data_IF_517707503298
#
_entry.id   IF_517707503298
#
_cell.length_a   1.000
_cell.length_b   1.000
_cell.length_c   1.000
_cell.angle_alpha   90.00
_cell.angle_beta   90.00
_cell.angle_gamma   90.00
#
_symmetry.space_group_name_H-M   'P 1'
#
loop_
_entity.id
_entity.type
_entity.pdbx_description
1 polymer ?
#
# COMPACT_ATOMS: atom_id res chain seq x y z
N UNK A 1 32.70 -60.57 15.35
CA UNK A 1 31.91 -60.22 13.70
C UNK A 1 30.63 -60.40 13.88
N UNK A 2 30.18 -58.66 14.66
CA UNK A 2 28.70 -59.37 14.59
C UNK A 2 27.71 -58.29 12.98
N UNK A 3 26.74 -59.15 12.73
CA UNK A 3 26.40 -58.58 11.04
C UNK A 3 24.68 -58.11 12.03
N UNK A 4 24.89 -56.85 11.61
CA UNK A 4 23.51 -55.72 11.47
C UNK A 4 22.81 -56.07 10.27
N UNK A 5 21.44 -56.39 10.78
CA UNK A 5 20.56 -56.51 9.63
C UNK A 5 19.93 -55.65 9.62
N UNK A 6 19.88 -54.76 8.25
CA UNK A 6 18.84 -53.38 7.69
C UNK A 6 17.37 -54.05 7.87
N UNK A 7 16.84 -53.68 8.72
CA UNK A 7 15.36 -53.51 9.03
C UNK A 7 14.85 -52.76 7.86
N UNK A 8 14.17 -52.31 7.12
CA UNK A 8 13.16 -51.24 6.31
C UNK A 8 11.98 -51.24 6.52
N UNK A 9 12.08 -50.10 7.84
CA UNK A 9 10.57 -48.99 7.98
C UNK A 9 9.94 -48.73 6.47
N UNK A 10 9.35 -49.33 6.26
CA UNK A 10 8.02 -48.97 5.41
C UNK A 10 7.20 -48.10 6.31
N UNK A 11 7.69 -46.52 6.11
CA UNK A 11 6.75 -45.27 6.11
C UNK A 11 5.50 -44.89 5.14
N UNK A 12 4.59 -45.84 5.53
CA UNK A 12 3.17 -45.46 4.40
C UNK A 12 2.67 -44.04 4.72
N UNK A 13 2.95 -43.04 4.02
CA UNK A 13 2.38 -42.23 4.04
C UNK A 13 0.86 -41.99 3.66
N UNK A 14 0.05 -41.71 4.57
CA UNK A 14 -1.62 -41.93 4.67
C UNK A 14 -2.29 -40.76 3.75
N UNK A 15 -3.10 -41.69 2.94
CA UNK A 15 -3.81 -40.89 1.67
C UNK A 15 -4.51 -39.73 2.18
N UNK A 16 -4.14 -38.79 1.62
CA UNK A 16 -4.31 -37.20 1.77
C UNK A 16 -6.07 -37.30 1.13
N UNK A 17 -6.99 -37.10 2.58
CA UNK A 17 -8.27 -36.80 1.61
C UNK A 17 -8.57 -36.18 0.92
N UNK A 18 -8.77 -35.48 0.00
CA UNK A 18 -9.09 -34.98 -1.02
C UNK A 18 -9.80 -34.02 -1.58
N UNK A 19 -11.50 -34.60 -0.51
CA UNK A 19 -12.60 -34.08 -0.17
C UNK A 19 -12.51 -32.03 -0.16
N UNK A 20 -12.14 -32.14 0.97
CA UNK A 20 -12.18 -31.25 1.57
C UNK A 20 -11.90 -30.00 0.90
N UNK A 21 -12.10 -28.66 0.55
CA UNK A 21 -12.34 -27.51 -0.45
C UNK A 21 -10.76 -26.88 0.26
N UNK A 22 -9.95 -26.21 -0.53
CA UNK A 22 -8.43 -26.21 -0.59
C UNK A 22 -9.03 -24.70 -0.73
N UNK A 23 -9.28 -23.80 0.24
CA UNK A 23 -9.91 -22.87 0.32
C UNK A 23 -8.85 -21.78 1.23
N UNK A 24 -7.66 -21.13 0.63
CA UNK A 24 -6.99 -20.03 1.16
C UNK A 24 -7.68 -18.67 2.55
N UNK A 25 -7.11 -19.53 3.49
CA UNK A 25 -7.42 -18.59 4.57
C UNK A 25 -6.48 -17.10 4.65
N UNK A 26 -5.20 -17.21 5.28
CA UNK A 26 -4.06 -16.31 5.31
C UNK A 26 -2.78 -17.18 4.67
N UNK A 27 -1.42 -15.90 4.27
CA UNK A 27 -0.61 -16.16 4.00
C UNK A 27 0.41 -16.03 4.79
N UNK A 28 1.35 -16.35 5.21
CA UNK A 28 2.87 -16.09 5.94
C UNK A 28 3.82 -15.70 4.72
N UNK A 29 4.71 -14.79 5.27
CA UNK A 29 5.49 -13.97 3.99
C UNK A 29 6.87 -14.24 4.97
N UNK A 30 7.70 -14.86 4.28
CA UNK A 30 9.36 -14.67 4.16
C UNK A 30 9.74 -14.05 3.05
N UNK A 31 10.78 -13.68 3.06
CA UNK A 31 12.04 -12.60 2.45
C UNK A 31 11.79 -12.78 0.72
N UNK A 32 11.23 -13.93 0.45
CA UNK A 32 11.45 -14.42 -0.87
C UNK A 32 10.21 -15.45 -1.27
N UNK A 33 9.53 -15.68 -0.35
CA UNK A 33 9.00 -16.97 -0.33
C UNK A 33 6.99 -16.34 0.13
N UNK A 34 5.92 -16.72 -0.28
CA UNK A 34 4.97 -16.97 0.01
C UNK A 34 4.19 -17.94 0.23
N UNK A 35 3.92 -18.41 1.30
CA UNK A 35 3.43 -19.61 2.26
C UNK A 35 1.94 -19.45 2.56
N UNK A 36 0.87 -20.24 1.36
CA UNK A 36 -0.26 -19.87 1.48
C UNK A 36 -1.16 -21.02 3.09
N UNK A 37 -1.92 -20.88 3.78
CA UNK A 37 -2.52 -21.86 4.48
C UNK A 37 -4.28 -21.84 4.30
N UNK A 38 -4.98 -22.72 4.78
CA UNK A 38 -6.09 -22.33 5.16
C UNK A 38 -6.30 -22.62 6.96
N UNK A 39 -7.91 -22.61 7.20
CA UNK A 39 -8.15 -22.27 8.29
C UNK A 39 -7.85 -23.22 9.02
N UNK A 40 -7.02 -24.32 9.18
CA UNK A 40 -7.20 -25.41 9.74
C UNK A 40 -5.13 -25.04 10.12
N UNK A 41 -4.82 -24.08 9.89
CA UNK A 41 -3.05 -24.36 8.83
C UNK A 41 -2.40 -25.19 8.56
N UNK A 42 -2.95 -25.86 8.03
CA UNK A 42 -2.57 -26.87 6.43
C UNK A 42 -2.10 -26.11 5.25
N UNK A 43 -0.66 -26.48 5.00
CA UNK A 43 -0.24 -25.42 3.78
C UNK A 43 -0.54 -25.96 2.33
N UNK A 44 -1.50 -25.18 1.74
CA UNK A 44 -1.94 -25.47 0.73
C UNK A 44 -1.16 -25.21 -0.65
N UNK A 45 -0.22 -23.87 -0.62
CA UNK A 45 0.53 -24.17 -1.56
C UNK A 45 1.65 -23.53 -1.04
N UNK A 46 3.06 -23.03 -2.13
CA UNK A 46 3.61 -22.26 -1.91
C UNK A 46 4.51 -21.90 -2.49
N UNK A 47 5.33 -20.49 -2.85
CA UNK A 47 5.30 -20.02 -4.74
C UNK A 47 6.60 -19.26 -3.87
N UNK A 48 7.74 -19.02 -5.00
CA UNK A 48 9.02 -18.20 -4.81
C UNK A 48 9.28 -17.78 -5.75
N UNK A 49 9.68 -16.00 -5.47
CA UNK A 49 10.19 -14.88 -5.99
C UNK A 49 11.60 -14.46 -6.36
N UNK A 50 11.88 -13.90 -6.98
CA UNK A 50 13.34 -13.41 -7.09
C UNK A 50 13.13 -12.19 -6.67
N UNK A 51 12.41 -11.49 -6.36
CA UNK A 51 12.16 -10.10 -5.14
C UNK A 51 12.14 -10.60 -3.88
N UNK A 52 11.45 -9.52 -2.91
CA UNK A 52 10.76 -9.51 -1.79
C UNK A 52 9.41 -9.50 -1.72
N UNK A 53 8.90 -10.38 -0.98
CA UNK A 53 7.47 -10.63 -0.62
C UNK A 53 6.88 -9.12 0.25
N UNK A 54 6.64 -8.25 -0.48
CA UNK A 54 6.45 -7.12 0.36
C UNK A 54 5.24 -6.88 0.92
N UNK A 55 4.14 -8.04 0.61
CA UNK A 55 2.94 -7.81 1.35
C UNK A 55 1.84 -8.71 0.68
N UNK A 56 1.14 -9.89 0.83
CA UNK A 56 0.51 -10.40 0.41
C UNK A 56 -1.12 -10.44 1.31
N UNK A 57 -2.21 -10.79 0.72
CA UNK A 57 -3.10 -10.57 1.04
C UNK A 57 -4.62 -12.16 0.31
N UNK A 58 -5.22 -12.38 1.61
CA UNK A 58 -6.02 -13.22 0.78
C UNK A 58 -7.71 -12.86 0.86
N UNK A 59 -8.14 -12.74 -0.48
CA UNK A 59 -9.39 -12.36 -0.07
C UNK A 59 -10.26 -12.45 -1.43
N UNK A 60 -11.59 -12.40 -1.41
CA UNK A 60 -12.54 -12.47 -2.50
C UNK A 60 -12.71 -11.27 -3.27
N UNK A 61 -11.54 -11.13 -4.19
CA UNK A 61 -11.68 -10.32 -4.93
C UNK A 61 -12.65 -9.93 -6.10
N UNK A 62 -13.47 -10.40 -6.78
CA UNK A 62 -14.58 -10.65 -7.46
C UNK A 62 -15.74 -10.59 -7.06
N UNK A 63 -15.78 -11.09 -5.75
CA UNK A 63 -17.28 -10.90 -5.10
C UNK A 63 -18.04 -12.63 -5.38
N UNK A 64 -17.56 -13.74 -5.53
CA UNK A 64 -17.93 -14.96 -6.04
C UNK A 64 -17.89 -16.25 -5.00
N UNK A 65 -17.68 -15.58 -4.05
CA UNK A 65 -17.06 -16.73 -2.63
C UNK A 65 -15.94 -17.29 -2.15
N UNK A 66 -15.42 -17.22 -4.03
CA UNK A 66 -13.69 -18.14 -4.14
C UNK A 66 -13.05 -16.65 -3.69
N UNK A 67 -11.83 -17.25 -2.50
CA UNK A 67 -10.69 -16.52 -2.54
C UNK A 67 -9.26 -16.33 -3.31
N UNK A 68 -9.17 -15.02 -3.60
CA UNK A 68 -7.71 -15.63 -4.55
C UNK A 68 -6.33 -14.57 -3.44
N UNK A 69 -5.36 -14.97 -3.99
CA UNK A 69 -3.94 -14.43 -2.99
C UNK A 69 -3.46 -13.74 -4.16
N UNK A 70 -3.47 -12.13 -3.27
CA UNK A 70 -2.64 -10.90 -4.18
C UNK A 70 -1.12 -11.09 -3.35
N UNK A 71 -0.45 -11.04 -4.26
CA UNK A 71 0.53 -10.24 -4.01
C UNK A 71 1.45 -9.60 -4.30
N UNK A 72 2.57 -8.29 -3.48
CA UNK A 72 3.15 -7.44 -4.17
C UNK A 72 4.77 -7.77 -3.88
N UNK A 73 6.02 -7.37 -4.68
CA UNK A 73 7.09 -7.54 -5.15
C UNK A 73 7.89 -6.57 -4.73
N UNK A 74 8.74 -6.45 -3.84
CA UNK A 74 9.77 -5.05 -3.44
C UNK A 74 11.42 -5.70 -4.49
N UNK A 75 11.88 -5.19 -3.34
CA UNK A 75 13.68 -5.21 -3.78
C UNK A 75 13.97 -4.93 -4.89
N UNK A 76 14.98 -5.61 -5.51
CA UNK A 76 16.13 -5.00 -6.50
C UNK A 76 15.91 -6.61 -7.38
N UNK A 77 15.27 -6.53 -8.03
CA UNK A 77 15.12 -8.40 -8.81
C UNK A 77 14.52 -7.85 -10.15
N UNK A 78 14.22 -9.44 -10.66
CA UNK A 78 13.20 -9.42 -12.24
C UNK A 78 11.32 -9.05 -11.97
N UNK A 79 11.67 -9.81 -10.63
CA UNK A 79 9.77 -9.55 -9.78
C UNK A 79 9.39 -8.10 -9.24
N UNK A 80 10.79 -7.14 -9.16
CA UNK A 80 10.71 -6.06 -8.70
C UNK A 80 9.18 -5.11 -9.44
N UNK A 81 8.44 -5.06 -8.59
CA UNK A 81 7.35 -3.87 -8.70
C UNK A 81 5.91 -4.92 -9.45
N UNK A 82 5.99 -6.28 -9.29
CA UNK A 82 4.89 -7.24 -9.86
C UNK A 82 3.74 -7.01 -8.43
N UNK A 83 2.55 -6.86 -9.12
CA UNK A 83 1.80 -7.01 -8.37
C UNK A 83 0.92 -8.53 -9.20
N UNK A 84 0.47 -9.69 -8.31
CA UNK A 84 0.47 -11.04 -8.92
C UNK A 84 -1.13 -11.17 -7.96
N UNK A 85 -1.52 -12.14 -9.10
CA UNK A 85 -3.04 -12.54 -8.55
C UNK A 85 -2.62 -13.77 -8.47
N UNK A 86 -2.84 -15.06 -7.90
CA UNK A 86 -3.16 -16.34 -7.78
C UNK A 86 -4.67 -16.93 -7.44
N UNK A 87 -5.17 -17.95 -8.18
CA UNK A 87 -6.17 -19.05 -7.49
C UNK A 87 -6.03 -19.45 -6.15
N UNK A 88 -7.20 -20.14 -6.00
CA UNK A 88 -7.12 -20.96 -4.69
C UNK A 88 -6.50 -22.10 -4.99
N UNK A 89 -5.41 -22.46 -6.09
CA UNK A 89 -4.99 -23.59 -6.31
C UNK A 89 -3.49 -23.00 -6.45
N UNK A 90 -2.88 -22.26 -6.36
CA UNK A 90 -1.74 -21.55 -6.65
C UNK A 90 -1.41 -21.33 -7.48
N UNK A 91 -2.41 -20.85 -9.27
CA UNK A 91 -2.33 -20.88 -10.36
C UNK A 91 -2.02 -19.35 -10.50
N UNK A 92 -1.27 -19.15 -11.24
CA UNK A 92 -1.34 -17.40 -11.48
C UNK A 92 -2.54 -17.19 -12.85
N UNK A 93 -3.69 -16.07 -11.91
CA UNK A 93 -4.28 -15.81 -12.65
C UNK A 93 -4.61 -14.41 -13.72
N UNK A 94 -3.19 -13.74 -13.14
CA UNK A 94 -2.48 -12.45 -14.00
C UNK A 94 -1.55 -11.81 -12.84
N UNK A 95 -0.98 -11.06 -14.00
CA UNK A 95 -0.17 -10.04 -12.79
C UNK A 95 0.30 -8.72 -13.40
N UNK A 96 0.84 -7.71 -12.77
CA UNK A 96 0.23 -6.31 -13.60
C UNK A 96 1.76 -5.52 -13.18
N UNK A 97 2.84 -4.99 -14.14
CA UNK A 97 4.20 -4.53 -13.65
C UNK A 97 4.01 -3.27 -14.46
N UNK A 98 4.13 -2.21 -13.35
CA UNK A 98 4.08 -0.02 -14.00
C UNK A 98 5.09 -0.31 -14.68
N UNK A 99 4.74 0.09 -16.19
CA UNK A 99 5.87 0.92 -16.83
C UNK A 99 6.49 1.82 -16.09
N UNK A 100 7.86 1.72 -15.80
CA UNK A 100 8.81 3.46 -15.46
C UNK A 100 8.86 3.96 -16.41
N UNK A 101 8.92 5.49 -16.38
CA UNK A 101 9.52 6.52 -17.05
C UNK A 101 9.87 7.94 -16.22
N UNK A 102 10.92 7.93 -16.70
CA UNK A 102 11.46 9.15 -15.80
C UNK A 102 11.05 10.27 -15.30
N UNK A 103 10.16 10.23 -14.54
CA UNK A 103 8.86 11.73 -14.87
C UNK A 103 9.36 12.92 -13.73
N UNK A 104 10.62 12.65 -12.83
CA UNK A 104 11.62 13.95 -12.17
C UNK A 104 12.53 13.86 -12.63
N UNK A 105 13.77 14.79 -12.54
CA UNK A 105 14.80 15.13 -12.93
C UNK A 105 15.96 14.18 -12.04
N UNK A 106 15.44 13.91 -10.66
CA UNK A 106 16.04 13.23 -9.50
C UNK A 106 16.47 12.04 -10.17
N UNK A 107 17.47 11.37 -9.03
CA UNK A 107 17.98 9.61 -9.57
C UNK A 107 16.45 8.65 -9.96
N UNK A 108 17.09 7.78 -10.38
CA UNK A 108 15.89 6.71 -10.89
C UNK A 108 16.82 5.69 -11.19
N UNK A 109 16.41 4.32 -10.83
CA UNK A 109 16.66 2.79 -10.71
C UNK A 109 16.15 2.27 -11.81
N UNK A 110 14.84 2.99 -12.39
CA UNK A 110 14.37 3.05 -13.82
C UNK A 110 13.88 1.44 -13.40
N UNK A 111 13.01 0.97 -11.92
CA UNK A 111 12.64 -0.11 -11.48
C UNK A 111 11.47 0.59 -10.46
N UNK A 112 10.17 0.54 -10.44
CA UNK A 112 9.39 0.52 -8.93
C UNK A 112 9.43 -0.92 -8.09
N UNK A 113 9.41 -0.78 -6.85
CA UNK A 113 9.12 -1.53 -6.09
C UNK A 113 7.91 -1.64 -5.10
N UNK A 114 7.16 -2.63 -5.11
CA UNK A 114 5.85 -2.20 -4.10
C UNK A 114 6.43 -1.72 -2.80
N UNK A 115 5.45 -1.38 -2.23
CA UNK A 115 6.07 -0.91 -1.01
C UNK A 115 4.94 -0.99 0.03
N UNK A 116 3.10 -1.00 -0.47
CA UNK A 116 2.56 -0.97 0.56
C UNK A 116 1.51 -1.69 -0.81
N UNK A 117 0.77 -2.46 -0.32
CA UNK A 117 -0.49 -2.69 -1.21
C UNK A 117 -1.97 -3.15 -0.03
N UNK A 118 -2.77 -2.63 -0.40
CA UNK A 118 -4.38 -2.36 0.03
C UNK A 118 -5.20 -2.81 -0.72
N UNK A 119 -6.44 -3.85 -0.30
CA UNK A 119 -7.17 -4.39 -0.90
C UNK A 119 -8.47 -4.02 -0.26
N UNK A 120 -9.58 -3.65 -1.22
CA UNK A 120 -11.02 -3.14 -0.65
C UNK A 120 -11.76 -2.79 -1.53
N UNK A 121 -13.03 -2.67 -1.52
CA UNK A 121 -14.15 -1.94 -2.17
C UNK A 121 -14.41 -0.70 -2.04
N UNK A 122 -13.52 0.16 -2.84
CA UNK A 122 -13.78 1.64 -3.38
C UNK A 122 -14.90 2.34 -3.77
N UNK A 123 -16.08 1.10 -4.48
CA UNK A 123 -17.28 1.46 -5.20
C UNK A 123 -18.63 0.80 -4.82
N UNK A 124 -18.24 -0.05 -3.64
CA UNK A 124 -19.67 -1.19 -3.36
C UNK A 124 -20.32 -1.55 -4.56
N UNK A 125 -19.36 -2.42 -5.22
CA UNK A 125 -20.55 -2.85 -6.51
C UNK A 125 -19.45 -4.60 -5.95
N UNK A 126 -19.20 -4.65 -5.45
CA UNK A 126 -18.82 -6.34 -4.58
C UNK A 126 -16.93 -6.64 -5.20
N UNK A 127 -17.05 -6.22 -6.47
CA UNK A 127 -15.93 -6.46 -6.68
C UNK A 127 -14.57 -5.37 -5.73
N UNK A 128 -13.42 -4.96 -5.87
CA UNK A 128 -12.40 -5.08 -4.47
C UNK A 128 -11.26 -4.10 -5.92
N UNK A 129 -10.75 -3.03 -5.26
CA UNK A 129 -9.46 -2.44 -5.99
C UNK A 129 -8.55 -2.84 -4.98
N UNK A 130 -7.40 -2.62 -6.04
CA UNK A 130 -5.78 -2.74 -5.34
C UNK A 130 -5.48 -1.50 -5.74
N UNK A 131 -5.20 -0.75 -4.09
CA UNK A 131 -4.40 0.47 -4.30
C UNK A 131 -2.54 0.02 -4.08
N UNK A 132 -2.09 0.63 -4.75
CA UNK A 132 -0.77 0.02 -4.86
C UNK A 132 0.06 1.12 -4.28
N UNK A 133 1.50 1.59 -3.43
CA UNK A 133 2.45 2.16 -3.87
C UNK A 133 3.05 1.68 -4.00
N UNK A 134 3.96 2.28 -4.84
CA UNK A 134 5.46 2.21 -5.53
C UNK A 134 6.27 3.07 -5.17
N UNK A 135 7.70 2.47 -4.65
CA UNK A 135 8.73 3.46 -4.58
C UNK A 135 9.93 3.03 -5.31
N UNK A 136 10.36 3.97 -6.19
CA UNK A 136 11.95 3.70 -6.61
C UNK A 136 12.67 2.23 -6.35
N UNK A 137 13.35 1.48 -6.77
CA UNK A 137 13.77 0.23 -5.85
C UNK A 137 14.92 0.50 -5.39
N UNK A 138 15.31 1.61 -5.53
CA UNK A 138 16.52 1.84 -5.25
C UNK A 138 16.70 3.03 -3.52
N UNK A 139 15.24 3.08 -3.46
CA UNK A 139 15.39 4.09 -2.94
C UNK A 139 15.05 5.13 -3.05
N UNK A 140 15.25 5.50 -4.48
CA UNK A 140 15.43 6.78 -5.02
C UNK A 140 14.58 7.74 -5.25
N UNK A 141 14.11 9.14 -5.71
CA UNK A 141 13.52 10.45 -5.66
C UNK A 141 12.30 10.00 -5.80
N UNK A 142 11.26 8.91 -6.52
CA UNK A 142 10.18 8.91 -6.97
C UNK A 142 9.13 7.96 -6.28
N UNK A 143 7.86 8.33 -5.80
CA UNK A 143 6.96 6.96 -5.73
C UNK A 143 5.91 7.13 -6.55
N UNK A 144 4.92 6.25 -6.81
CA UNK A 144 3.81 6.26 -7.80
C UNK A 144 2.62 5.80 -6.59
N UNK A 145 1.38 5.98 -7.15
CA UNK A 145 0.45 5.59 -6.39
C UNK A 145 -0.59 4.94 -7.73
N UNK A 146 -0.82 3.50 -7.61
CA UNK A 146 -1.47 2.95 -8.64
C UNK A 146 -3.43 2.31 -8.47
N UNK A 147 -4.08 2.85 -9.02
CA UNK A 147 -5.15 1.76 -8.78
C UNK A 147 -5.58 0.61 -9.96
N UNK A 148 -5.89 -0.71 -9.55
CA UNK A 148 -6.19 -1.49 -10.28
C UNK A 148 -7.43 -2.07 -9.85
N UNK A 149 -8.03 -2.89 -11.13
CA UNK A 149 -9.35 -3.43 -10.78
C UNK A 149 -9.01 -4.83 -10.05
N UNK A 150 -9.76 -5.36 -10.21
CA UNK A 150 -10.06 -7.02 -9.71
C UNK A 150 -9.27 -7.62 -10.53
N UNK A 151 -9.13 -6.97 -11.78
CA UNK A 151 -8.66 -8.18 -13.01
C UNK A 151 -7.10 -7.71 -13.34
N UNK A 152 -6.77 -6.72 -12.25
CA UNK A 152 -5.68 -5.70 -12.68
C UNK A 152 -5.60 -5.22 -13.55
N UNK A 153 -5.93 -4.77 -14.38
CA UNK A 153 -6.49 -3.03 -15.14
C UNK A 153 -6.00 -2.18 -14.48
N UNK A 154 -5.37 -1.34 -14.99
CA UNK A 154 -5.08 0.11 -14.42
C UNK A 154 -5.81 0.75 -14.60
N UNK A 155 -6.57 1.38 -13.17
CA UNK A 155 -7.51 2.44 -13.43
C UNK A 155 -7.46 3.51 -13.35
N UNK A 156 -5.89 3.93 -12.27
CA UNK A 156 -5.96 5.45 -12.37
C UNK A 156 -4.18 5.16 -12.08
N UNK A 157 -3.55 6.57 -12.14
CA UNK A 157 -2.26 6.36 -11.35
C UNK A 157 -1.71 7.83 -10.88
N UNK A 158 -0.98 7.96 -9.85
CA UNK A 158 -0.56 9.66 -9.24
C UNK A 158 1.14 9.26 -9.11
N UNK A 159 1.63 10.13 -9.60
CA UNK A 159 3.12 10.61 -9.08
C UNK A 159 3.69 11.34 -7.98
N UNK A 160 4.37 11.08 -7.46
CA UNK A 160 4.99 11.61 -6.17
C UNK A 160 6.90 12.25 -6.36
N UNK A 161 6.71 13.48 -6.35
CA UNK A 161 8.36 13.52 -5.72
C UNK A 161 8.86 13.22 -5.10
N UNK A 162 8.73 12.08 -4.67
CA UNK A 162 9.07 11.87 -2.75
C UNK A 162 9.17 10.63 -2.40
N UNK A 163 9.11 10.21 -1.50
CA UNK A 163 8.63 8.63 -0.39
C UNK A 163 7.18 8.83 0.46
N UNK A 164 6.51 8.27 -1.11
CA UNK A 164 5.16 7.45 -0.17
C UNK A 164 5.27 6.80 0.74
N UNK A 165 4.72 6.66 1.80
CA UNK A 165 4.51 5.65 2.98
C UNK A 165 3.21 5.47 4.00
N UNK A 166 2.16 5.81 3.74
CA UNK A 166 1.34 5.56 4.29
C UNK A 166 -0.28 5.13 3.20
N UNK A 167 -0.98 4.51 3.17
CA UNK A 167 -2.46 4.62 2.56
C UNK A 167 -3.07 4.42 3.47
N UNK A 168 -4.34 5.00 3.97
CA UNK A 168 -5.35 4.79 4.22
C UNK A 168 -7.37 4.64 3.80
N UNK A 169 -7.72 4.14 3.63
CA UNK A 169 -8.93 3.94 3.22
C UNK A 169 -10.24 4.58 3.37
N UNK A 170 -11.01 5.72 3.54
CA UNK A 170 -12.22 5.66 3.97
C UNK A 170 -13.35 6.97 3.33
N UNK A 171 -14.48 7.60 4.07
CA UNK A 171 -15.04 8.15 3.93
C UNK A 171 -15.56 9.27 5.16
N UNK A 172 -15.72 10.54 4.95
CA UNK A 172 -16.61 11.17 6.05
C UNK A 172 -17.76 10.50 6.50
N UNK A 173 -18.41 9.91 6.00
CA UNK A 173 -20.26 9.30 6.35
C UNK A 173 -20.19 7.79 6.61
N UNK A 174 -18.67 7.21 6.47
CA UNK A 174 -18.26 5.98 6.36
C UNK A 174 -19.07 4.81 4.82
N UNK A 175 -20.07 5.89 4.03
CA UNK A 175 -20.43 5.35 2.56
C UNK A 175 -19.16 5.41 1.74
N UNK A 176 -19.42 5.09 0.04
CA UNK A 176 -18.63 4.88 -0.61
C UNK A 176 -18.95 6.22 -1.84
N UNK A 177 -17.99 6.50 -2.80
CA UNK A 177 -17.09 5.68 -2.52
C UNK A 177 -15.34 6.13 -1.48
N UNK A 178 -15.14 4.96 -0.76
CA UNK A 178 -14.05 5.71 -0.51
C UNK A 178 -12.94 6.01 -0.73
N UNK A 179 -12.25 7.28 -0.15
CA UNK A 179 -10.90 8.08 -0.90
C UNK A 179 -9.54 7.20 -0.31
N UNK A 180 -8.60 8.00 -1.27
CA UNK A 180 -7.57 7.35 -0.53
C UNK A 180 -6.86 8.61 -0.14
N UNK A 181 -6.60 8.47 0.97
CA UNK A 181 -5.55 9.33 2.19
C UNK A 181 -3.95 8.39 2.09
N UNK A 182 -3.50 9.32 1.44
CA UNK A 182 -1.89 9.26 1.58
C UNK A 182 -1.09 9.88 2.29
N UNK A 183 0.25 8.90 2.58
CA UNK A 183 0.92 10.37 3.68
C UNK A 183 2.45 9.72 3.47
N UNK A 184 3.69 10.86 3.27
CA UNK A 184 4.70 10.85 2.95
C UNK A 184 5.57 11.74 2.86
N UNK A 185 6.74 11.68 1.98
CA UNK A 185 8.11 12.97 2.03
C UNK A 185 7.88 13.06 0.46
N UNK A 186 7.74 14.73 0.61
CA UNK A 186 8.00 15.20 -1.12
C UNK A 186 9.47 16.07 -0.80
N UNK A 187 10.32 15.71 -1.71
CA UNK A 187 11.19 16.11 -2.33
C UNK A 187 11.85 17.35 -2.51
N UNK A 188 10.94 17.32 -3.50
CA UNK A 188 10.26 18.98 -4.31
C UNK A 188 9.99 20.44 -3.68
N UNK A 189 9.27 20.10 -2.85
CA UNK A 189 8.33 21.32 -1.92
C UNK A 189 8.96 22.69 -1.62
N UNK A 190 10.48 21.96 -0.67
CA UNK A 190 10.92 22.62 -0.26
C UNK A 190 11.37 23.79 -0.84
N UNK A 191 11.74 23.58 -2.36
CA UNK A 191 11.85 24.76 -3.04
C UNK A 191 10.94 25.84 -3.72
N UNK A 192 9.88 25.67 -2.94
CA UNK A 192 9.12 27.05 -2.56
C UNK A 192 9.15 27.61 -1.69
N UNK A 193 9.71 27.05 -0.55
CA UNK A 193 10.47 27.75 1.00
C UNK A 193 11.62 28.16 0.69
N UNK A 194 12.19 28.70 1.81
CA UNK A 194 13.23 29.41 1.88
C UNK A 194 14.67 28.17 1.74
N UNK A 195 14.73 26.94 1.30
CA UNK A 195 15.77 26.45 1.67
C UNK A 195 16.08 24.85 0.93
N UNK A 196 16.98 24.66 1.33
CA UNK A 196 16.63 22.56 0.89
C UNK A 196 16.17 21.48 1.68
N UNK A 197 16.05 20.29 1.07
CA UNK A 197 15.50 19.55 2.43
C UNK A 197 14.53 19.00 1.73
N UNK A 198 13.52 18.07 2.89
CA UNK A 198 12.17 17.67 2.10
C UNK A 198 11.32 17.78 3.34
N UNK A 199 9.90 17.92 2.62
CA UNK A 199 8.75 18.19 3.85
C UNK A 199 7.67 17.02 4.07
N UNK A 200 7.46 16.64 4.59
CA UNK A 200 6.41 15.62 4.92
C UNK A 200 4.88 16.13 4.25
N UNK A 201 4.22 15.41 3.92
CA UNK A 201 2.87 16.10 3.43
C UNK A 201 1.99 14.78 3.58
N UNK A 202 0.72 15.40 3.45
CA UNK A 202 -0.51 14.67 3.52
C UNK A 202 -1.47 14.66 2.71
N UNK A 203 -1.92 13.70 1.63
CA UNK A 203 -2.97 14.14 -0.02
C UNK A 203 -4.02 13.30 0.20
N UNK A 204 -5.31 13.83 -0.18
CA UNK A 204 -6.57 12.49 -0.56
C UNK A 204 -6.73 12.91 -1.91
N UNK A 205 -7.04 11.15 -2.20
CA UNK A 205 -7.59 11.49 -3.99
C UNK A 205 -8.72 11.18 -3.74
N UNK A 206 -9.94 10.73 -4.78
CA UNK A 206 -10.81 10.83 -5.34
C UNK A 206 -10.56 9.02 -6.30
N UNK A 207 -11.01 7.99 -5.33
CA UNK A 207 -10.65 6.66 -6.73
C UNK A 207 -11.00 7.02 -7.91
N UNK A 208 -12.03 7.84 -7.98
CA UNK A 208 -13.01 8.07 -9.56
C UNK A 208 -12.17 9.00 -10.13
N UNK A 209 -11.09 9.45 -9.99
CA UNK A 209 -10.05 10.29 -10.60
C UNK A 209 -8.92 10.37 -10.38
N UNK A 210 -7.55 9.31 -10.32
CA UNK A 210 -6.44 9.22 -9.97
C UNK A 210 -5.69 9.12 -11.57
N UNK A 211 -4.67 10.81 -11.30
CA UNK A 211 -4.17 11.05 -12.00
C UNK A 211 -3.22 12.35 -12.05
N UNK A 212 -1.73 12.46 -12.65
CA UNK A 212 -1.21 13.25 -12.72
C UNK A 212 0.09 13.29 -11.38
N UNK A 213 0.51 14.53 -11.22
CA UNK A 213 1.70 14.43 -9.65
C UNK A 213 1.17 15.44 -9.09
N UNK A 214 2.25 15.18 -8.02
CA UNK A 214 2.20 16.12 -6.85
C UNK A 214 2.91 17.48 -6.98
N UNK A 215 2.36 18.28 -6.05
CA UNK A 215 3.29 19.49 -5.91
C UNK A 215 4.45 19.67 -5.65
N UNK A 216 5.67 20.37 -6.38
CA UNK A 216 5.02 21.34 -6.98
C UNK A 216 5.16 21.68 -8.69
N UNK A 217 4.97 20.05 -8.81
CA UNK A 217 4.45 19.90 -10.56
C UNK A 217 5.63 20.24 -11.23
N UNK A 218 6.93 19.79 -10.84
CA UNK A 218 8.15 19.58 -11.93
C UNK A 218 8.39 18.73 -12.45
N UNK A 219 7.42 17.17 -12.50
CA UNK A 219 7.60 16.26 -13.74
C UNK A 219 7.23 16.82 -14.84
N UNK A 220 6.72 15.62 -15.49
CA UNK A 220 6.30 15.71 -16.95
C UNK A 220 5.30 15.51 -17.53
N UNK A 221 3.97 15.27 -16.54
CA UNK A 221 3.21 14.86 -16.29
C UNK A 221 2.04 16.43 -15.89
N UNK A 222 0.49 16.05 -16.32
CA UNK A 222 -0.05 17.10 -16.01
C UNK A 222 -0.28 17.20 -14.21
N UNK A 223 -0.64 18.48 -13.56
CA UNK A 223 -1.34 18.46 -12.50
C UNK A 223 -1.78 16.99 -11.84
N UNK A 224 -1.43 17.23 -10.60
CA UNK A 224 -2.37 15.33 -10.27
C UNK A 224 -4.16 15.96 -9.58
N UNK A 225 -4.49 14.94 -9.72
CA UNK A 225 -5.48 15.34 -9.34
C UNK A 225 -6.26 14.99 -7.87
N UNK A 226 -5.33 15.43 -6.80
CA UNK A 226 -5.89 15.58 -5.61
C UNK A 226 -6.50 16.57 -5.42
N UNK A 227 -7.38 16.15 -3.66
CA UNK A 227 -8.54 17.12 -3.71
C UNK A 227 -7.84 18.06 -2.89
N UNK A 228 -6.60 17.95 -2.02
CA UNK A 228 -6.13 18.55 -1.44
C UNK A 228 -4.26 18.21 -1.10
N UNK A 229 -4.12 19.14 -0.70
CA UNK A 229 -2.80 18.67 -0.68
C UNK A 229 -1.90 19.76 0.87
N UNK A 230 -1.60 18.79 1.93
CA UNK A 230 -1.02 19.39 3.47
C UNK A 230 0.11 19.34 3.44
N UNK A 231 1.09 20.32 3.93
CA UNK A 231 2.79 20.37 4.66
C UNK A 231 2.30 20.03 6.20
N UNK A 232 3.47 18.98 6.30
CA UNK A 232 3.75 19.27 8.19
C UNK A 232 5.14 20.14 8.09
N UNK A 233 5.02 20.99 8.78
CA UNK A 233 5.56 21.65 9.26
C UNK A 233 6.11 21.34 10.70
N UNK A 234 7.50 21.88 11.41
CA UNK A 234 8.70 22.56 10.61
C UNK A 234 9.61 21.20 9.92
N UNK A 235 9.98 21.35 9.34
CA UNK A 235 10.78 20.46 8.29
C UNK A 235 11.25 19.12 9.70
N UNK A 236 11.00 17.59 9.15
CA UNK A 236 11.95 16.62 9.48
C UNK A 236 10.67 16.36 10.97
N UNK A 237 9.16 16.55 10.92
CA UNK A 237 8.15 16.47 11.27
C UNK A 237 7.79 15.31 10.24
N UNK A 238 7.42 13.91 10.73
CA UNK A 238 7.36 12.96 9.91
C UNK A 238 6.12 12.42 10.14
N UNK A 239 4.59 11.64 9.38
CA UNK A 239 3.58 11.20 9.73
C UNK A 239 4.39 10.16 10.18
N UNK A 240 3.75 9.84 11.31
CA UNK A 240 4.24 8.41 12.13
C UNK A 240 3.10 7.53 12.14
N UNK A 241 1.62 8.08 11.87
CA UNK A 241 0.44 7.71 12.29
C UNK A 241 -0.49 8.35 11.12
N UNK A 242 -1.43 7.44 9.98
CA UNK A 242 -2.64 7.86 9.66
C UNK A 242 -3.52 6.85 9.57
N UNK A 243 -4.87 7.99 10.13
CA UNK A 243 -5.94 6.88 10.38
C UNK A 243 -7.29 8.11 9.90
N UNK A 244 -8.29 7.34 9.89
CA UNK A 244 -9.72 7.97 9.68
C UNK A 244 -10.68 7.29 10.78
N UNK A 245 -10.87 8.20 11.96
CA UNK A 245 -11.92 8.02 12.91
C UNK A 245 -12.62 8.41 13.23
N UNK A 246 -14.09 8.38 13.78
CA UNK A 246 -14.68 9.01 14.58
C UNK A 246 -14.71 9.01 16.19
N UNK A 247 -14.42 10.13 16.48
CA UNK A 247 -13.47 10.01 17.53
C UNK A 247 -15.08 10.81 18.60
N UNK A 248 -16.21 11.54 18.22
CA UNK A 248 -16.81 11.65 19.18
C UNK A 248 -18.07 10.64 19.00
N UNK A 249 -17.80 10.05 17.85
CA UNK A 249 -19.35 9.12 18.11
C UNK A 249 -20.07 9.63 17.04
N UNK A 250 -20.43 10.86 16.05
CA UNK A 250 -21.33 11.44 15.55
C UNK A 250 -21.68 11.25 14.07
N UNK A 251 -20.77 9.59 13.80
CA UNK A 251 -21.12 9.12 12.57
C UNK A 251 -20.21 9.74 11.37
N UNK A 252 -19.51 10.66 11.44
CA UNK A 252 -18.43 11.28 10.53
C UNK A 252 -17.22 10.98 10.87
N UNK A 253 -16.25 10.47 10.07
CA UNK A 253 -15.21 10.24 10.56
C UNK A 253 -14.15 11.47 10.19
N UNK A 254 -13.39 11.73 10.88
CA UNK A 254 -12.45 12.68 10.54
C UNK A 254 -10.79 12.19 10.69
N UNK A 255 -9.90 12.70 10.00
CA UNK A 255 -8.57 12.34 9.53
C UNK A 255 -7.59 12.71 10.50
N UNK A 256 -6.87 11.80 10.71
CA UNK A 256 -6.10 11.76 12.66
C UNK A 256 -4.72 11.31 11.59
N UNK A 257 -3.90 12.65 11.82
CA UNK A 257 -2.59 12.87 11.30
C UNK A 257 -1.66 13.13 12.35
N UNK A 258 -0.99 11.68 12.78
CA UNK A 258 0.08 12.23 14.19
C UNK A 258 1.81 12.12 13.71
N UNK A 259 2.17 12.68 14.73
CA UNK A 259 3.45 13.27 13.98
C UNK A 259 4.63 12.44 14.59
N UNK A 260 5.67 11.91 14.40
CA UNK A 260 6.85 11.75 15.10
C UNK A 260 7.39 12.30 16.27
N UNK A 261 6.74 13.28 16.30
CA UNK A 261 7.31 14.75 17.44
C UNK A 261 5.77 14.95 18.45
N UNK A 262 4.91 13.50 18.30
CA UNK A 262 3.80 13.52 18.90
C UNK A 262 2.36 14.87 18.96
N UNK A 263 2.28 15.41 17.76
CA UNK A 263 1.50 16.41 17.46
C UNK A 263 0.31 15.39 16.79
N UNK A 264 -1.06 15.71 17.09
CA UNK A 264 -2.03 15.24 15.83
C UNK A 264 -2.91 16.71 15.50
N UNK A 265 -3.04 16.51 14.13
CA UNK A 265 -4.06 17.13 13.67
C UNK A 265 -5.59 16.25 13.14
N UNK A 266 -6.35 16.83 13.66
CA UNK A 266 -8.04 16.37 12.76
C UNK A 266 -8.16 16.96 11.87
N UNK A 267 -8.45 16.60 10.90
CA UNK A 267 -8.84 16.97 9.91
C UNK A 267 -10.21 16.54 9.01
N UNK A 268 -11.06 17.39 8.96
CA UNK A 268 -12.01 16.71 7.51
C UNK A 268 -12.20 16.64 6.00
N UNK A 269 -12.68 16.01 5.75
CA UNK A 269 -12.75 15.22 4.24
C UNK A 269 -11.91 16.75 3.06
N UNK A 270 -12.47 17.48 3.78
CA UNK A 270 -12.17 18.78 2.45
C UNK A 270 -10.58 19.59 3.20
N UNK A 271 -9.78 18.47 4.06
CA UNK A 271 -8.38 18.96 4.49
C UNK A 271 -8.29 20.17 5.75
N UNK A 272 -9.51 20.88 6.24
CA UNK A 272 -9.49 21.55 6.90
C UNK A 272 -9.41 21.10 8.21
N UNK A 273 -8.28 21.62 9.29
CA UNK A 273 -8.04 21.19 10.29
C UNK A 273 -9.20 22.01 11.25
N UNK A 274 -9.92 20.51 11.73
CA UNK A 274 -10.72 21.11 12.73
C UNK A 274 -10.43 20.84 14.44
N UNK A 275 -9.45 19.76 14.79
CA UNK A 275 -9.14 19.72 15.98
C UNK A 275 -7.28 19.73 15.87
N UNK A 276 -6.62 19.95 16.81
CA UNK A 276 -5.34 19.92 17.61
C UNK A 276 -5.18 18.78 18.79
N UNK A 277 -4.27 18.11 18.81
CA UNK A 277 -4.17 17.16 19.99
C UNK A 277 -2.26 17.13 20.11
N UNK A 278 -2.04 16.64 21.00
CA UNK A 278 -0.84 16.27 21.48
C UNK A 278 -0.81 15.19 22.52
N UNK A 279 0.34 14.25 22.17
CA UNK A 279 0.89 12.83 23.14
C UNK A 279 1.88 13.62 23.93
N UNK A 280 1.28 12.68 25.39
CA UNK A 280 2.65 12.81 26.02
C UNK A 280 4.17 12.43 25.83
N UNK A 281 4.63 13.55 25.52
CA UNK A 281 5.83 13.94 25.20
C UNK A 281 5.89 14.35 23.52
N UNK A 282 5.12 15.37 23.21
CA UNK A 282 5.16 16.54 22.43
C UNK A 282 6.33 17.59 22.63
N UNK A 283 6.74 17.75 21.44
CA UNK A 283 7.97 18.62 21.64
C UNK A 283 8.11 19.43 20.18
N UNK A 284 7.97 21.12 20.90
CA UNK A 284 8.11 21.99 20.08
C UNK A 284 6.44 21.94 19.10
N UNK A 285 6.68 23.56 17.97
CA UNK A 285 5.42 23.34 17.51
C UNK A 285 5.22 22.82 16.21
N UNK A 286 4.14 22.36 15.99
CA UNK A 286 3.81 21.75 14.42
C UNK A 286 3.05 22.63 13.90
N UNK A 287 2.77 22.83 12.27
CA UNK A 287 2.06 23.70 11.53
C UNK A 287 1.72 22.41 10.65
N UNK A 288 0.23 22.49 10.04
CA UNK A 288 -0.48 21.59 8.67
C UNK A 288 -0.63 23.23 7.79
N UNK A 289 -0.19 22.92 6.84
CA UNK A 289 -0.66 23.79 5.35
C UNK A 289 -0.91 23.33 4.69
N UNK A 290 -2.42 23.65 3.78
CA UNK A 290 -3.21 23.62 2.71
C UNK A 290 -2.14 24.33 1.60
N UNK A 291 -1.57 23.48 0.54
CA UNK A 291 -0.95 24.32 -0.97
C UNK A 291 -2.29 24.36 -1.80
N UNK A 292 -2.16 24.92 -2.50
CA UNK A 292 -3.49 25.80 -3.79
C UNK A 292 -2.41 25.03 -5.15
#
# INVERSE_FOLDING_TARGET
MFRLTHSNIDISYGEVNTDEPREPEYVDLDEYRLVVYNKKNDVLWTEKFDGNVMAGVVIDIIGDKVKEVIVGIGGESEDTGKVIAFDASGKELWSYLPKMRKYYSGGSSNKLAVQTLVVESLFNDQEKEIVVLYRDAHGWYQSRLVLLDAAGNKIGSYWHPGHLSRVVLGSEDGGYPLNILVGGLNNDISSQFDGTGYIYGVFLLNPTNIQGEAPPYYGQVRRGSQEWYGLILPRGESTHRLEIIDPDNDNKNEICVWTNKGHIFYLNFSGQIIGLGRSDGAVGSAQFMLTN
#
